data_IF_801588041046
#
_entry.id   IF_801588041046
#
_cell.length_a   1.000
_cell.length_b   1.000
_cell.length_c   1.000
_cell.angle_alpha   90.00
_cell.angle_beta   90.00
_cell.angle_gamma   90.00
#
_symmetry.space_group_name_H-M   'P 1'
#
loop_
_entity.id
_entity.type
_entity.pdbx_description
1 polymer ?
#
# COMPACT_ATOMS: atom_id res chain seq x y z
N UNK A 1 -29.21 56.03 44.02
CA UNK A 1 -27.81 55.29 43.94
C UNK A 1 -27.70 54.35 43.43
N UNK A 2 -27.96 53.61 44.61
CA UNK A 2 -27.45 51.86 44.19
C UNK A 2 -27.72 51.85 42.47
N UNK A 3 -29.19 51.91 41.69
CA UNK A 3 -29.18 51.47 40.95
C UNK A 3 -28.96 51.90 39.57
N UNK A 4 -28.39 53.08 40.01
CA UNK A 4 -27.49 54.15 38.67
C UNK A 4 -25.86 53.61 38.11
N UNK A 5 -25.87 52.93 39.35
CA UNK A 5 -24.22 52.64 39.42
C UNK A 5 -24.12 51.12 38.75
N UNK A 6 -25.30 49.95 38.85
CA UNK A 6 -25.76 48.88 38.34
C UNK A 6 -25.91 48.93 36.62
N UNK A 7 -26.60 50.28 36.32
CA UNK A 7 -26.98 50.28 35.16
C UNK A 7 -25.70 51.03 34.29
N UNK A 8 -24.92 51.96 34.95
CA UNK A 8 -23.53 51.84 34.07
C UNK A 8 -22.65 50.81 34.18
N UNK A 9 -22.63 50.42 35.31
CA UNK A 9 -21.52 48.90 34.90
C UNK A 9 -21.93 47.48 33.64
N UNK A 10 -23.28 47.82 33.72
CA UNK A 10 -23.78 46.74 32.85
C UNK A 10 -23.45 47.58 31.78
N UNK A 11 -24.09 48.61 31.34
CA UNK A 11 -23.62 49.29 29.88
C UNK A 11 -22.17 49.13 28.99
N UNK A 12 -21.06 49.54 30.26
CA UNK A 12 -19.88 49.36 30.00
C UNK A 12 -19.57 48.00 29.62
N UNK A 13 -19.97 46.85 30.26
CA UNK A 13 -19.68 45.23 30.44
C UNK A 13 -20.37 45.35 28.73
N UNK A 14 -21.17 45.39 28.64
CA UNK A 14 -22.09 45.06 27.19
C UNK A 14 -21.07 45.69 26.03
N UNK A 15 -20.55 47.21 25.86
CA UNK A 15 -20.09 48.11 25.21
C UNK A 15 -18.38 47.29 25.17
N UNK A 16 -17.79 47.18 26.33
CA UNK A 16 -16.96 45.98 26.45
C UNK A 16 -17.04 44.99 25.12
N UNK A 17 -17.72 44.01 25.56
CA UNK A 17 -18.05 42.77 24.70
C UNK A 17 -18.39 43.07 23.25
N UNK A 18 -19.06 44.00 22.80
CA UNK A 18 -19.54 44.53 21.61
C UNK A 18 -17.97 45.01 20.78
N UNK A 19 -16.93 45.57 21.74
CA UNK A 19 -15.82 45.99 21.39
C UNK A 19 -14.79 44.79 20.86
N UNK A 20 -15.44 43.89 21.88
CA UNK A 20 -14.32 42.44 21.52
C UNK A 20 -15.03 41.64 20.32
N UNK A 21 -16.28 41.74 20.32
CA UNK A 21 -16.37 40.76 19.13
C UNK A 21 -16.09 41.74 17.61
N UNK A 22 -16.09 43.20 17.55
CA UNK A 22 -15.78 43.89 16.87
C UNK A 22 -14.56 43.69 16.09
N UNK A 23 -13.78 43.47 17.14
CA UNK A 23 -12.29 43.19 17.02
C UNK A 23 -12.08 41.78 16.70
N UNK A 24 -12.71 40.80 16.89
CA UNK A 24 -12.52 39.37 16.65
C UNK A 24 -13.32 39.27 15.08
N UNK A 25 -14.30 39.98 14.98
CA UNK A 25 -15.01 40.06 13.51
C UNK A 25 -13.80 40.71 12.13
N UNK A 26 -12.97 41.88 13.21
CA UNK A 26 -12.00 43.00 11.99
C UNK A 26 -10.46 41.96 11.49
N UNK A 27 -10.54 41.02 12.71
CA UNK A 27 -9.49 39.92 13.17
C UNK A 27 -9.45 38.79 11.56
N UNK A 28 -11.22 38.56 12.27
CA UNK A 28 -11.80 37.42 10.75
C UNK A 28 -11.52 37.94 9.39
N UNK A 29 -11.71 39.17 9.18
CA UNK A 29 -12.52 39.83 8.29
C UNK A 29 -10.97 39.93 7.68
N UNK A 30 -10.14 40.50 8.22
CA UNK A 30 -8.49 40.92 7.83
C UNK A 30 -7.43 39.88 7.72
N UNK A 31 -7.82 37.90 8.19
CA UNK A 31 -7.49 36.83 8.23
C UNK A 31 -7.62 36.42 6.58
N UNK A 32 -9.31 36.90 6.53
CA UNK A 32 -9.92 36.65 5.09
C UNK A 32 -9.46 37.12 3.98
N UNK A 33 -8.71 38.50 3.99
CA UNK A 33 -7.91 39.45 3.47
C UNK A 33 -6.41 38.80 3.18
N UNK A 34 -5.82 38.11 3.91
CA UNK A 34 -4.65 37.65 3.63
C UNK A 34 -4.17 36.51 3.37
N UNK A 35 -5.44 35.53 3.47
CA UNK A 35 -5.58 33.92 2.49
C UNK A 35 -5.73 34.34 1.04
N UNK A 36 -4.16 34.10 0.96
CA UNK A 36 -4.06 33.88 -0.34
C UNK A 36 -4.50 33.00 -0.76
N UNK A 37 -5.74 32.98 -1.93
CA UNK A 37 -6.74 31.70 -2.53
C UNK A 37 -5.63 30.83 -3.04
N UNK A 38 -5.59 29.82 -2.07
CA UNK A 38 -5.53 28.85 -2.57
C UNK A 38 -6.10 28.27 -3.52
N UNK A 39 -5.24 27.96 -4.85
CA UNK A 39 -5.87 27.35 -5.92
C UNK A 39 -6.92 26.03 -5.62
N UNK A 40 -7.89 26.09 -5.70
CA UNK A 40 -8.79 25.10 -6.08
C UNK A 40 -8.35 23.82 -6.71
N UNK A 41 -7.69 22.68 -6.18
CA UNK A 41 -6.37 21.93 -6.54
C UNK A 41 -7.23 21.51 -7.58
N UNK A 42 -7.02 21.16 -8.90
CA UNK A 42 -7.66 20.61 -10.38
C UNK A 42 -8.23 18.85 -9.94
N UNK A 43 -9.09 18.75 -10.36
CA UNK A 43 -8.97 16.69 -10.21
C UNK A 43 -8.81 16.57 -11.73
N UNK A 44 -7.19 16.16 -11.42
CA UNK A 44 -6.44 15.64 -12.35
C UNK A 44 -6.71 14.08 -12.57
N UNK A 45 -7.79 13.65 -14.05
CA UNK A 45 -8.13 12.71 -14.03
C UNK A 45 -6.87 12.08 -15.36
N UNK A 46 -6.06 10.56 -14.47
CA UNK A 46 -4.76 10.38 -15.38
C UNK A 46 -5.47 9.13 -16.28
N UNK A 47 -5.30 9.32 -17.63
CA UNK A 47 -5.75 8.03 -18.42
C UNK A 47 -4.10 7.64 -19.24
N UNK A 48 -4.37 6.20 -18.99
CA UNK A 48 -3.21 5.43 -19.93
C UNK A 48 -3.94 5.07 -20.87
N UNK A 49 -3.21 5.41 -22.40
CA UNK A 49 -3.75 4.97 -23.30
C UNK A 49 -2.46 4.14 -23.89
N UNK A 50 -2.90 2.66 -24.65
CA UNK A 50 -2.05 1.77 -25.09
C UNK A 50 -2.45 1.08 -26.31
N UNK A 51 -1.44 1.53 -27.12
CA UNK A 51 -1.79 0.52 -28.75
C UNK A 51 -1.18 -0.81 -28.57
N UNK A 52 -1.88 -1.79 -28.84
CA UNK A 52 -1.63 -3.07 -28.45
C UNK A 52 -1.19 -3.97 -29.63
N UNK A 53 -0.84 -5.24 -29.99
CA UNK A 53 -0.61 -6.20 -30.55
C UNK A 53 0.67 -5.96 -30.63
N UNK A 54 1.17 -5.37 -30.10
CA UNK A 54 3.05 -5.49 -30.58
C UNK A 54 3.82 -6.76 -29.42
N UNK A 55 4.88 -7.32 -30.17
CA UNK A 55 5.89 -8.35 -29.70
C UNK A 55 6.75 -7.21 -28.89
N UNK A 56 6.85 -7.52 -27.56
CA UNK A 56 7.90 -6.55 -26.61
C UNK A 56 9.31 -7.40 -26.28
N UNK A 57 10.47 -6.56 -26.40
CA UNK A 57 11.34 -7.79 -26.13
C UNK A 57 12.47 -6.65 -25.32
N UNK A 58 13.57 -6.78 -24.76
CA UNK A 58 14.63 -6.22 -23.84
C UNK A 58 14.76 -6.38 -22.16
N UNK A 59 14.71 -5.42 -21.62
CA UNK A 59 14.90 -5.60 -19.94
C UNK A 59 13.79 -4.82 -19.01
N UNK A 60 13.31 -5.11 -18.16
CA UNK A 60 12.45 -4.28 -16.83
C UNK A 60 13.01 -4.79 -15.67
N UNK A 61 13.38 -3.63 -15.17
CA UNK A 61 14.22 -3.84 -13.89
C UNK A 61 12.98 -3.56 -12.66
N UNK A 62 13.07 -4.05 -11.78
CA UNK A 62 11.88 -4.36 -10.36
C UNK A 62 12.39 -3.05 -9.60
N UNK A 63 11.73 -1.90 -8.96
CA UNK A 63 11.51 -1.15 -7.97
C UNK A 63 11.47 -1.66 -6.48
N UNK A 64 11.84 -1.32 -5.32
CA UNK A 64 11.52 -1.15 -4.49
C UNK A 64 9.82 -1.68 -3.80
N UNK A 65 9.67 -2.53 -2.78
CA UNK A 65 8.29 -3.00 -2.66
C UNK A 65 7.38 -2.02 -1.81
N UNK A 66 6.71 -1.50 -2.88
CA UNK A 66 5.23 -0.67 -2.14
C UNK A 66 5.09 -0.99 -1.07
N UNK A 67 4.62 -2.39 -0.47
CA UNK A 67 4.12 -2.88 0.77
C UNK A 67 4.94 -3.37 1.77
N UNK A 68 6.27 -3.20 1.14
CA UNK A 68 7.66 -2.59 2.64
C UNK A 68 7.76 -1.11 2.64
N UNK A 69 7.47 -0.65 1.91
CA UNK A 69 7.88 1.25 1.94
C UNK A 69 6.89 1.15 2.74
N UNK A 70 5.46 1.20 2.85
CA UNK A 70 4.36 1.79 3.65
C UNK A 70 4.43 1.57 4.89
N UNK A 71 5.21 0.31 5.35
CA UNK A 71 5.44 0.13 6.63
C UNK A 71 6.64 0.76 7.15
N UNK A 72 7.83 0.37 6.20
CA UNK A 72 9.16 1.35 6.93
C UNK A 72 8.95 2.62 7.34
N UNK A 73 7.91 2.92 6.76
CA UNK A 73 8.21 4.57 6.79
C UNK A 73 7.67 5.23 8.25
N UNK A 74 6.27 4.70 8.64
CA UNK A 74 5.69 4.64 9.76
C UNK A 74 6.56 4.14 10.66
N UNK A 75 7.78 2.66 10.87
CA UNK A 75 8.59 2.34 11.40
C UNK A 75 9.78 3.28 11.81
N UNK A 76 9.79 4.10 10.89
CA UNK A 76 11.25 5.23 11.24
C UNK A 76 10.88 6.18 12.42
N UNK A 77 9.39 5.91 12.84
CA UNK A 77 9.57 7.06 13.87
C UNK A 77 9.46 6.38 15.30
N UNK A 78 10.12 5.39 15.11
CA UNK A 78 10.36 4.70 16.73
C UNK A 78 12.18 4.60 16.70
N UNK A 79 12.56 5.44 15.50
CA UNK A 79 13.87 5.66 15.82
C UNK A 79 14.24 6.75 16.73
N UNK A 80 15.72 6.81 16.91
CA UNK A 80 16.43 7.96 18.13
C UNK A 80 17.16 8.55 16.93
N UNK A 81 17.42 8.10 15.77
CA UNK A 81 18.04 8.91 14.87
C UNK A 81 17.94 8.95 13.57
N UNK A 82 18.70 10.09 12.42
CA UNK A 82 17.68 10.16 11.46
C UNK A 82 17.60 8.93 10.64
N UNK A 83 16.61 8.79 10.15
CA UNK A 83 17.05 6.81 9.34
C UNK A 83 16.89 7.22 7.84
N UNK A 84 17.79 6.49 6.85
CA UNK A 84 17.25 6.72 5.46
C UNK A 84 17.36 5.55 4.86
N UNK A 85 16.73 5.32 3.66
CA UNK A 85 15.80 4.40 3.17
C UNK A 85 16.68 4.34 1.76
N UNK A 86 16.89 3.48 1.12
CA UNK A 86 17.22 3.62 -0.60
C UNK A 86 15.92 2.47 -1.18
N UNK A 87 16.45 2.61 -2.21
CA UNK A 87 15.09 1.85 -3.29
C UNK A 87 13.65 2.08 -3.02
N UNK A 88 13.48 2.88 -2.34
CA UNK A 88 12.18 3.47 -2.44
C UNK A 88 11.41 3.88 -3.96
N UNK A 89 10.37 3.12 -4.13
CA UNK A 89 9.77 3.83 -5.41
C UNK A 89 8.67 4.95 -4.93
N UNK A 90 8.86 5.91 -6.12
CA UNK A 90 8.15 7.00 -6.71
C UNK A 90 6.79 6.94 -6.65
N UNK A 91 6.08 6.87 -5.78
CA UNK A 91 4.75 6.23 -5.88
C UNK A 91 3.96 7.34 -4.63
N UNK A 92 2.78 7.63 -4.71
CA UNK A 92 1.29 8.77 -4.42
C UNK A 92 1.51 8.70 -2.88
N UNK A 93 1.50 6.94 -2.36
CA UNK A 93 0.99 6.55 -1.28
C UNK A 93 2.70 6.88 -0.28
N UNK A 94 4.28 6.97 -0.62
CA UNK A 94 5.06 7.46 -0.08
C UNK A 94 4.65 9.52 -0.20
N UNK A 95 4.56 9.86 -1.17
CA UNK A 95 4.15 11.49 -0.59
C UNK A 95 2.97 11.59 0.36
N UNK A 96 2.12 10.82 0.47
CA UNK A 96 1.17 11.08 1.21
C UNK A 96 1.66 10.76 2.78
N UNK A 97 2.39 9.64 2.82
CA UNK A 97 3.11 9.41 4.58
C UNK A 97 3.88 10.16 5.17
N UNK A 98 5.05 11.10 4.00
CA UNK A 98 5.46 12.74 3.90
C UNK A 98 4.53 13.35 4.27
N UNK A 99 3.24 13.61 4.03
CA UNK A 99 2.23 14.72 4.77
C UNK A 99 2.20 14.55 6.02
N UNK A 100 1.81 12.99 6.31
CA UNK A 100 1.77 12.68 7.72
C UNK A 100 2.72 12.80 8.84
N UNK A 101 3.84 12.58 8.34
CA UNK A 101 5.17 12.58 9.21
C UNK A 101 5.61 14.27 9.31
N UNK A 102 5.29 15.17 8.66
CA UNK A 102 5.20 16.67 8.14
C UNK A 102 4.48 17.34 9.44
N UNK A 103 2.95 16.61 9.65
CA UNK A 103 2.46 17.23 10.69
C UNK A 103 2.93 16.51 12.18
N UNK A 104 3.52 15.95 12.60
CA UNK A 104 4.19 15.27 13.85
C UNK A 104 5.43 16.11 13.90
N UNK A 105 5.87 16.98 13.12
CA UNK A 105 7.25 17.68 13.12
C UNK A 105 8.26 17.01 12.78
N UNK A 106 7.91 15.59 11.68
CA UNK A 106 9.14 14.87 11.64
C UNK A 106 9.46 15.25 10.11
N UNK A 107 11.09 15.23 9.98
CA UNK A 107 11.32 16.06 8.45
C UNK A 107 11.80 14.69 7.59
N UNK A 108 11.23 15.63 6.36
CA UNK A 108 11.66 14.21 5.47
C UNK A 108 11.66 14.54 3.91
N UNK A 109 12.86 13.96 3.20
CA UNK A 109 13.50 14.51 2.15
C UNK A 109 13.82 13.25 1.12
N UNK A 110 12.92 13.26 0.10
CA UNK A 110 13.01 12.35 -1.27
C UNK A 110 13.84 12.58 -2.55
N UNK A 111 14.85 12.21 -2.77
CA UNK A 111 15.57 12.40 -3.90
C UNK A 111 15.87 10.91 -4.51
N UNK A 112 15.22 10.99 -5.77
CA UNK A 112 15.93 10.00 -6.62
C UNK A 112 15.26 8.59 -6.11
N UNK A 113 15.78 7.75 -5.59
CA UNK A 113 14.53 6.62 -4.75
C UNK A 113 15.78 6.80 -3.74
N UNK A 114 15.98 7.59 -2.86
CA UNK A 114 16.49 8.24 -1.52
C UNK A 114 15.23 8.23 -0.34
N UNK A 115 14.79 8.01 0.43
CA UNK A 115 14.15 8.67 1.18
C UNK A 115 15.26 8.77 2.43
N UNK A 116 14.91 10.40 2.83
CA UNK A 116 15.70 10.70 4.35
C UNK A 116 14.66 10.94 5.56
N UNK A 117 14.70 10.42 6.53
CA UNK A 117 13.16 10.57 7.74
C UNK A 117 14.00 11.39 8.96
N UNK A 118 14.14 12.55 9.60
CA UNK A 118 14.55 12.64 11.15
C UNK A 118 13.67 13.02 12.08
N UNK A 119 13.51 11.99 12.81
CA UNK A 119 11.84 11.57 13.65
C UNK A 119 12.60 12.59 15.29
N UNK A 120 13.54 12.82 15.13
CA UNK A 120 14.32 13.18 16.75
C UNK A 120 13.24 14.33 17.13
N UNK A 121 13.12 15.15 16.62
CA UNK A 121 11.60 16.23 16.99
C UNK A 121 10.09 16.24 16.81
N UNK A 122 10.65 14.23 16.93
CA UNK A 122 8.69 14.40 16.96
C UNK A 122 8.26 14.83 17.72
N UNK A 123 6.99 15.34 17.24
CA UNK A 123 5.97 15.39 18.30
C UNK A 123 4.55 14.75 18.01
N UNK A 124 3.65 14.84 19.33
CA UNK A 124 2.22 14.26 19.22
C UNK A 124 1.61 14.91 18.48
N UNK A 125 0.59 14.34 17.66
CA UNK A 125 -0.20 15.45 16.65
C UNK A 125 -1.29 15.23 16.13
N UNK A 126 -2.44 15.41 15.75
CA UNK A 126 -3.68 15.11 15.13
C UNK A 126 -3.28 15.00 13.40
N UNK A 127 -3.38 13.61 13.05
CA UNK A 127 -3.12 13.33 11.46
C UNK A 127 -3.92 13.58 10.62
N UNK A 128 -3.37 14.37 9.72
CA UNK A 128 -4.39 15.10 8.43
C UNK A 128 -5.08 14.24 7.76
N UNK A 129 -6.54 13.92 8.52
CA UNK A 129 -7.61 13.36 7.89
C UNK A 129 -7.63 13.14 6.41
N UNK A 130 -7.47 13.93 5.63
CA UNK A 130 -6.93 13.80 3.92
C UNK A 130 -6.59 12.24 3.34
N UNK A 131 -4.86 12.63 4.20
CA UNK A 131 -3.95 11.68 3.61
C UNK A 131 -3.97 9.89 4.24
N UNK A 132 -4.34 10.28 5.42
CA UNK A 132 -4.99 9.16 6.21
C UNK A 132 -5.99 7.82 5.46
N UNK A 133 -7.46 8.43 5.22
CA UNK A 133 -8.31 8.38 4.70
C UNK A 133 -8.08 8.04 2.69
N UNK A 134 -7.13 8.54 2.31
CA UNK A 134 -6.37 8.18 0.91
C UNK A 134 -5.24 6.82 0.93
N UNK A 135 -5.26 6.73 2.06
CA UNK A 135 -4.09 5.83 2.39
C UNK A 135 -4.69 4.51 3.11
N UNK A 136 -4.70 3.58 2.67
CA UNK A 136 -4.90 1.86 3.67
C UNK A 136 -3.88 1.83 5.04
N UNK A 137 -2.63 1.70 4.20
CA UNK A 137 -1.35 1.91 5.23
C UNK A 137 -1.08 2.36 6.48
N UNK A 138 -1.78 3.60 6.58
CA UNK A 138 -1.66 4.68 7.60
C UNK A 138 -2.45 4.32 8.84
N UNK A 139 -2.69 2.92 9.41
CA UNK A 139 -2.72 2.24 10.07
C UNK A 139 -1.52 1.93 10.65
N UNK A 140 -0.46 1.82 10.11
CA UNK A 140 0.32 1.14 10.73
C UNK A 140 1.45 2.15 11.61
N UNK A 141 0.32 3.20 11.39
CA UNK A 141 1.01 4.38 12.47
C UNK A 141 0.24 4.13 13.71
N UNK A 142 -1.16 2.96 14.40
CA UNK A 142 -1.35 3.15 15.16
C UNK A 142 -0.33 2.17 16.03
N UNK A 143 0.32 1.19 15.45
CA UNK A 143 1.45 0.37 15.93
C UNK A 143 2.76 1.67 16.40
N UNK A 144 2.97 2.57 15.63
CA UNK A 144 4.37 2.94 15.43
C UNK A 144 3.83 4.20 16.37
N UNK A 145 3.15 4.76 16.60
CA UNK A 145 2.65 5.60 17.66
C UNK A 145 2.41 5.57 18.97
N UNK A 146 2.03 4.14 18.70
CA UNK A 146 1.91 2.97 20.56
C UNK A 146 2.93 2.66 21.39
N UNK A 147 4.00 2.24 20.39
CA UNK A 147 5.41 2.09 20.32
C UNK A 147 6.02 3.48 20.71
N UNK A 148 5.72 4.36 20.17
CA UNK A 148 7.00 5.83 20.72
C UNK A 148 6.00 6.49 21.45
N UNK A 149 4.86 6.64 21.61
CA UNK A 149 3.94 7.85 22.51
C UNK A 149 3.27 6.98 23.25
N UNK A 150 3.48 5.74 23.48
CA UNK A 150 2.27 4.75 24.69
C UNK A 150 1.19 5.55 23.88
N UNK A 151 0.83 5.83 23.24
CA UNK A 151 -0.86 6.18 22.94
C UNK A 151 -0.75 6.62 21.06
N UNK A 152 -2.30 6.18 20.69
CA UNK A 152 -1.77 6.66 19.39
C UNK A 152 -3.51 6.99 19.15
N UNK A 153 -3.91 7.96 18.30
CA UNK A 153 -5.14 8.40 17.57
C UNK A 153 -5.10 8.41 16.16
N UNK A 154 -5.87 7.48 15.83
CA UNK A 154 -6.17 7.24 14.29
C UNK A 154 -7.28 7.38 13.73
N UNK A 155 -7.60 8.13 12.29
CA UNK A 155 -9.08 7.59 12.25
C UNK A 155 -9.15 6.30 10.91
N UNK A 156 -9.91 5.88 10.61
CA UNK A 156 -10.06 4.84 10.21
C UNK A 156 -9.50 4.59 8.86
N UNK A 157 -8.73 4.17 8.13
CA UNK A 157 -7.97 4.15 6.81
C UNK A 157 -8.76 4.11 5.61
N UNK A 158 -8.34 4.38 4.48
CA UNK A 158 -9.71 4.65 3.38
C UNK A 158 -8.44 3.49 2.28
N UNK A 159 -8.36 4.51 1.44
CA UNK A 159 -7.99 3.68 0.50
C UNK A 159 -8.82 2.26 -0.52
N UNK A 160 -8.12 1.28 -1.64
CA UNK A 160 -8.76 0.73 -2.29
C UNK A 160 -10.11 -0.36 -1.17
N UNK A 161 -11.46 -0.30 -2.11
CA UNK A 161 -12.40 -1.23 -1.62
C UNK A 161 -12.42 -2.62 -2.47
N UNK A 162 -11.61 -3.33 -1.25
CA UNK A 162 -11.82 -5.18 -1.99
C UNK A 162 -11.71 -6.29 -1.18
N UNK A 163 -13.10 -5.54 -0.51
CA UNK A 163 -14.05 -6.16 0.61
C UNK A 163 -13.30 -5.68 1.81
N UNK A 164 -14.25 -6.38 2.86
CA UNK A 164 -14.20 -6.12 4.46
C UNK A 164 -12.53 -6.47 4.73
N UNK A 165 -11.94 -5.43 5.53
CA UNK A 165 -10.87 -5.47 6.19
C UNK A 165 -10.67 -4.72 7.39
N UNK A 166 -11.40 -5.79 8.66
CA UNK A 166 -11.29 -5.56 10.05
C UNK A 166 -9.93 -5.13 10.63
N UNK A 167 -10.08 -4.61 11.78
CA UNK A 167 -8.61 -4.47 12.56
C UNK A 167 -8.96 -5.09 13.73
N UNK A 168 -9.65 -5.99 13.92
CA UNK A 168 -10.36 -6.78 15.05
C UNK A 168 -9.14 -7.21 16.02
N UNK A 169 -7.93 -8.01 14.69
CA UNK A 169 -6.84 -8.63 14.87
C UNK A 169 -5.52 -7.77 15.21
N UNK A 170 -5.61 -6.23 15.03
CA UNK A 170 -4.68 -5.81 15.64
C UNK A 170 -5.17 -4.73 17.36
N UNK A 171 -6.45 -4.84 16.87
CA UNK A 171 -7.36 -4.48 18.43
C UNK A 171 -6.69 -5.42 19.56
N UNK A 172 -6.94 -6.41 19.29
CA UNK A 172 -6.81 -7.73 20.45
C UNK A 172 -5.28 -7.93 20.75
N UNK A 173 -4.12 -7.50 19.30
CA UNK A 173 -2.72 -7.41 19.70
C UNK A 173 -2.58 -5.89 20.63
N UNK A 174 -3.08 -5.02 20.44
CA UNK A 174 -2.52 -3.64 21.33
C UNK A 174 -3.09 -4.19 22.91
N UNK A 175 -4.57 -4.30 23.18
CA UNK A 175 -4.98 -5.43 24.34
C UNK A 175 -3.94 -5.90 24.79
N UNK A 176 -3.72 -7.07 24.44
CA UNK A 176 -2.81 -8.22 24.96
C UNK A 176 -1.38 -7.20 25.31
N UNK A 177 -0.98 -6.41 24.86
CA UNK A 177 0.00 -5.53 25.09
C UNK A 177 0.00 -4.66 26.75
N UNK A 178 -1.57 -4.69 26.82
CA UNK A 178 -1.75 -3.51 28.34
C UNK A 178 -2.90 -2.15 27.56
N UNK A 179 -2.97 -2.41 26.34
CA UNK A 179 -3.16 -1.35 25.56
C UNK A 179 -4.87 -1.04 26.05
N UNK A 180 -5.07 0.44 26.12
CA UNK A 180 -7.16 0.13 26.34
C UNK A 180 -7.29 0.94 24.43
N UNK A 181 -8.07 0.01 23.99
CA UNK A 181 -8.56 0.90 22.87
C UNK A 181 -10.12 1.00 22.87
N UNK A 182 -10.23 2.09 22.55
CA UNK A 182 -11.78 2.88 21.74
C UNK A 182 -11.80 2.95 20.48
N UNK A 183 -13.40 2.51 19.91
CA UNK A 183 -13.62 2.96 18.64
C UNK A 183 -14.99 4.01 18.73
N UNK A 184 -14.84 5.40 17.86
CA UNK A 184 -15.73 6.83 18.08
C UNK A 184 -15.60 7.52 16.88
N UNK A 185 -16.81 7.45 16.07
CA UNK A 185 -17.15 8.06 15.03
C UNK A 185 -15.94 7.94 14.00
N UNK A 186 -15.82 6.60 13.67
CA UNK A 186 -14.54 6.28 12.81
C UNK A 186 -13.10 6.52 13.12
N UNK A 187 -12.74 6.65 14.39
CA UNK A 187 -11.45 7.01 15.00
C UNK A 187 -11.01 5.43 15.51
N UNK A 188 -9.82 5.72 15.42
CA UNK A 188 -9.43 4.64 16.92
C UNK A 188 -8.71 5.31 17.96
N UNK A 189 -8.93 5.05 19.52
CA UNK A 189 -7.86 5.72 20.10
C UNK A 189 -7.34 5.04 21.26
N UNK A 190 -6.48 4.60 21.22
CA UNK A 190 -5.38 3.61 21.84
C UNK A 190 -4.53 4.43 22.93
N UNK A 191 -4.67 3.84 24.43
CA UNK A 191 -3.98 4.34 25.29
C UNK A 191 -3.52 3.57 26.25
N UNK A 192 -2.48 3.36 26.99
CA UNK A 192 -1.56 2.69 27.59
C UNK A 192 -1.78 3.35 29.52
N UNK A 193 -2.63 2.11 29.99
CA UNK A 193 -2.42 2.74 31.57
C UNK A 193 -1.20 3.13 32.23
N UNK A 194 -0.62 3.39 33.44
CA UNK A 194 -0.15 3.74 34.04
C UNK A 194 1.45 2.63 34.17
N UNK A 195 1.32 1.80 33.83
CA UNK A 195 2.10 0.24 33.93
C UNK A 195 2.92 0.67 32.12
N UNK A 196 2.64 1.11 31.00
CA UNK A 196 2.80 1.20 29.79
C UNK A 196 2.41 0.28 29.50
N UNK A 197 2.55 0.45 28.08
CA UNK A 197 3.09 -1.41 27.38
C UNK A 197 3.77 -2.10 27.86
N UNK A 198 3.34 -4.32 28.01
CA UNK A 198 3.73 -4.83 28.33
C UNK A 198 4.34 -6.20 27.76
N UNK A 199 5.39 -6.76 27.27
CA UNK A 199 5.37 -7.74 26.55
C UNK A 199 4.25 -8.94 26.81
N UNK A 200 3.52 -10.20 25.99
CA UNK A 200 2.48 -10.45 26.17
C UNK A 200 2.77 -12.23 24.94
N UNK A 201 1.63 -12.99 25.08
CA UNK A 201 1.74 -13.86 24.38
C UNK A 201 0.38 -14.13 23.06
N UNK A 202 1.04 -13.76 21.96
CA UNK A 202 -0.64 -13.14 20.99
C UNK A 202 -0.67 -13.89 19.87
N UNK A 203 -1.81 -14.78 20.11
CA UNK A 203 -2.33 -15.78 18.88
C UNK A 203 -3.14 -14.89 17.85
N UNK A 204 -2.91 -14.88 16.26
CA UNK A 204 -4.05 -13.71 15.98
C UNK A 204 -4.48 -15.23 14.87
N UNK A 205 -5.85 -14.80 15.45
CA UNK A 205 -7.00 -15.75 14.47
C UNK A 205 -7.23 -15.88 13.07
N UNK A 206 -6.44 -14.75 12.42
CA UNK A 206 -6.14 -15.20 10.76
C UNK A 206 -4.90 -14.63 10.50
N UNK A 207 -4.34 -14.90 9.33
CA UNK A 207 -3.12 -14.49 9.29
C UNK A 207 -3.33 -13.39 8.79
N UNK A 208 -2.42 -11.85 9.17
CA UNK A 208 -2.97 -10.45 9.04
C UNK A 208 -1.65 -10.30 9.03
N UNK A 209 -1.04 -9.56 7.82
CA UNK A 209 -0.07 -8.49 7.49
C UNK A 209 -0.15 -7.57 8.18
N UNK A 210 -1.12 -6.89 8.62
CA UNK A 210 -1.01 -5.57 8.91
C UNK A 210 -0.82 -6.18 10.68
N UNK A 211 -1.53 -6.84 11.15
CA UNK A 211 -1.43 -6.94 12.60
C UNK A 211 -0.22 -7.45 13.17
N UNK A 212 0.58 -8.23 12.13
CA UNK A 212 1.84 -8.72 12.60
C UNK A 212 2.75 -7.64 12.77
N UNK A 213 2.73 -6.69 11.87
CA UNK A 213 3.45 -5.66 11.51
C UNK A 213 3.07 -4.68 12.82
N UNK A 214 1.69 -4.21 12.99
CA UNK A 214 1.07 -3.33 14.23
C UNK A 214 1.86 -4.21 15.32
N UNK A 215 1.71 -5.10 15.71
CA UNK A 215 1.86 -5.69 16.70
C UNK A 215 3.48 -5.41 17.03
N UNK A 216 4.21 -6.08 15.82
CA UNK A 216 6.27 -5.65 16.22
C UNK A 216 6.25 -4.41 16.33
N UNK A 217 5.89 -3.89 15.75
CA UNK A 217 5.85 -1.59 16.03
C UNK A 217 5.44 -1.67 17.27
N UNK A 218 4.18 -2.14 17.56
CA UNK A 218 3.62 -1.18 19.22
C UNK A 218 4.89 -2.31 20.18
N UNK A 219 5.79 -3.49 19.83
CA UNK A 219 6.14 -4.41 21.34
C UNK A 219 7.88 -3.76 20.83
N UNK A 220 8.67 -3.61 19.90
CA UNK A 220 9.76 -3.57 20.21
C UNK A 220 10.51 -2.30 20.90
N UNK A 221 9.55 -1.95 21.29
CA UNK A 221 9.77 -0.80 22.92
C UNK A 221 9.57 -1.43 23.74
N UNK A 222 8.18 -2.27 24.34
CA UNK A 222 7.36 -2.78 25.43
C UNK A 222 8.56 -3.81 26.03
N UNK A 223 8.19 -3.37 27.41
CA UNK A 223 9.69 -4.15 28.82
C UNK A 223 8.89 -5.29 28.46
N UNK A 224 9.87 -6.20 28.33
CA UNK A 224 9.34 -7.76 28.37
C UNK A 224 9.58 -8.59 27.09
N UNK A 225 8.86 -9.54 26.47
CA UNK A 225 9.39 -10.96 26.07
C UNK A 225 7.54 -10.71 25.39
N UNK A 226 7.39 -10.43 23.81
CA UNK A 226 6.51 -10.63 23.06
C UNK A 226 6.33 -11.81 22.55
N UNK A 227 5.01 -12.60 21.58
CA UNK A 227 5.18 -13.56 21.08
C UNK A 227 4.11 -13.96 20.11
N UNK A 228 4.60 -13.67 19.07
CA UNK A 228 3.20 -13.56 17.65
C UNK A 228 2.93 -14.98 17.76
N UNK A 229 2.17 -15.34 17.84
CA UNK A 229 1.83 -16.87 17.53
C UNK A 229 0.75 -16.43 15.71
N UNK A 230 0.81 -17.80 14.83
CA UNK A 230 -0.01 -17.35 13.44
C UNK A 230 0.52 -16.44 12.62
N UNK A 231 1.32 -15.62 12.65
CA UNK A 231 2.14 -14.24 12.07
C UNK A 231 2.32 -14.97 11.04
N UNK A 232 1.82 -13.59 10.52
CA UNK A 232 1.91 -13.29 8.72
C UNK A 232 3.78 -13.52 8.17
N UNK A 233 3.99 -14.32 7.02
CA UNK A 233 5.40 -14.98 6.43
C UNK A 233 5.71 -14.17 5.60
N UNK A 234 4.82 -13.02 5.23
CA UNK A 234 5.12 -12.33 3.59
C UNK A 234 6.66 -11.72 3.79
N UNK A 235 7.77 -11.84 2.66
CA UNK A 235 8.72 -11.18 2.84
C UNK A 235 8.80 -9.50 3.32
N UNK A 236 7.42 -8.99 2.97
CA UNK A 236 7.87 -7.41 3.43
C UNK A 236 7.42 -7.36 5.38
N UNK A 237 7.19 -8.55 6.10
CA UNK A 237 7.60 -9.20 7.28
C UNK A 237 8.98 -9.13 7.94
N UNK A 238 10.45 -9.96 6.69
CA UNK A 238 11.29 -10.16 7.50
C UNK A 238 12.10 -9.22 6.93
N UNK A 239 11.35 -8.24 6.24
CA UNK A 239 11.85 -6.90 5.53
C UNK A 239 12.09 -6.00 7.13
N UNK A 240 10.78 -5.52 7.66
CA UNK A 240 10.52 -4.97 8.43
C UNK A 240 10.96 -5.34 10.45
N UNK A 241 11.26 -6.51 9.98
CA UNK A 241 12.15 -7.16 11.60
C UNK A 241 13.88 -6.93 11.61
N UNK A 242 14.28 -6.95 10.02
CA UNK A 242 15.16 -6.87 9.34
C UNK A 242 15.71 -5.33 10.00
N UNK A 243 15.00 -4.50 9.34
CA UNK A 243 15.00 -3.04 9.38
C UNK A 243 15.03 -3.10 10.86
N UNK A 244 14.15 -3.16 12.02
CA UNK A 244 13.88 -2.98 13.32
C UNK A 244 15.42 -3.42 14.13
N UNK A 245 15.98 -4.82 13.42
CA UNK A 245 17.21 -5.40 13.88
C UNK A 245 18.17 -4.33 13.62
N UNK A 246 18.10 -3.91 12.79
CA UNK A 246 19.43 -3.27 12.08
C UNK A 246 19.78 -2.09 13.29
N UNK A 247 18.97 -1.63 13.63
CA UNK A 247 18.85 -0.66 14.44
C UNK A 247 18.82 -0.88 16.23
N UNK A 248 18.74 -2.05 16.27
CA UNK A 248 19.31 -2.89 17.45
C UNK A 248 17.97 -3.34 18.57
N UNK A 249 16.75 -3.60 17.50
CA UNK A 249 15.88 -4.57 17.96
C UNK A 249 16.21 -5.40 18.49
N UNK A 250 15.49 -6.48 18.98
CA UNK A 250 15.43 -7.94 19.28
C UNK A 250 14.51 -8.96 18.75
N UNK A 251 14.05 -9.04 17.24
CA UNK A 251 13.16 -9.68 16.58
C UNK A 251 13.67 -11.07 16.15
N UNK A 252 12.96 -12.03 17.04
CA UNK A 252 13.24 -13.41 15.62
C UNK A 252 12.22 -14.15 15.41
N UNK A 253 12.74 -14.89 14.38
CA UNK A 253 11.58 -15.57 14.20
C UNK A 253 10.91 -14.95 13.07
N UNK A 254 10.88 -13.72 12.08
CA UNK A 254 10.41 -13.19 10.92
C UNK A 254 10.44 -14.28 9.65
N UNK A 255 9.15 -14.63 8.95
CA UNK A 255 9.03 -15.54 7.92
C UNK A 255 8.93 -17.09 8.30
N UNK A 256 8.68 -16.97 9.72
CA UNK A 256 7.89 -18.16 10.45
C UNK A 256 6.84 -17.92 10.82
N UNK A 257 5.83 -19.04 11.87
CA UNK A 257 4.72 -18.58 12.23
C UNK A 257 4.51 -18.01 13.74
N UNK A 258 6.08 -18.37 14.38
CA UNK A 258 6.02 -17.66 15.61
C UNK A 258 7.28 -16.53 15.43
N UNK A 259 6.93 -14.87 15.73
CA UNK A 259 7.52 -13.97 16.09
C UNK A 259 7.94 -13.82 17.45
N UNK A 260 9.04 -13.42 18.04
CA UNK A 260 9.34 -13.21 19.10
C UNK A 260 10.11 -11.87 19.15
N UNK A 261 9.96 -11.19 20.28
CA UNK A 261 10.05 -9.85 20.35
C UNK A 261 10.88 -9.49 21.55
N UNK A 262 11.97 -9.09 21.99
CA UNK A 262 12.24 -8.56 23.37
C UNK A 262 12.36 -7.15 23.64
N UNK A 263 11.84 -6.55 23.95
CA UNK A 263 11.44 -4.90 23.94
C UNK A 263 13.00 -4.35 24.14
N UNK A 264 13.21 -3.14 23.53
CA UNK A 264 14.61 -2.73 23.56
C UNK A 264 14.28 -1.11 24.24
N UNK A 265 15.03 -0.33 24.87
CA UNK A 265 14.40 0.70 25.36
C UNK A 265 14.78 2.45 24.26
N UNK A 266 16.15 1.57 23.47
CA UNK A 266 16.57 2.85 22.15
C UNK A 266 16.37 1.97 20.81
N UNK A 267 16.31 2.76 19.81
CA UNK A 267 16.77 2.29 18.83
C UNK A 267 17.24 3.37 17.57
N UNK A 268 18.47 2.43 17.36
CA UNK A 268 19.50 3.70 16.56
C UNK A 268 19.89 3.30 15.37
N UNK A 269 19.42 4.17 13.82
CA UNK A 269 19.70 3.92 12.66
C UNK A 269 21.03 4.26 12.88
N UNK A 270 21.75 3.36 12.00
CA UNK A 270 23.34 3.44 12.17
C UNK A 270 23.68 3.14 10.30
N UNK A 271 22.85 2.53 9.53
CA UNK A 271 23.19 1.78 8.20
C UNK A 271 21.97 2.59 7.72
N UNK A 272 22.20 2.54 5.99
CA UNK A 272 20.46 2.88 5.20
C UNK A 272 20.27 1.50 5.25
N UNK A 273 18.89 1.34 5.33
CA UNK A 273 18.11 0.27 5.00
C UNK A 273 17.61 0.10 3.72
N UNK A 274 18.31 -0.41 2.58
CA UNK A 274 17.94 -0.68 1.17
C UNK A 274 15.83 -1.99 1.46
N UNK A 275 15.36 -1.12 0.52
CA UNK A 275 14.40 -2.00 0.41
C UNK A 275 14.06 -2.91 -0.11
N UNK A 276 13.50 -4.02 0.09
CA UNK A 276 13.63 -5.39 -0.78
C UNK A 276 12.59 -4.84 -2.23
N UNK A 277 13.41 -5.97 -3.20
CA UNK A 277 12.32 -5.68 -4.61
C UNK A 277 10.97 -6.10 -4.60
N UNK A 278 10.42 -5.34 -5.34
CA UNK A 278 8.70 -5.29 -5.07
C UNK A 278 8.21 -6.51 -5.72
N UNK A 279 8.16 -7.55 -5.57
CA UNK A 279 7.67 -9.40 -6.02
C UNK A 279 6.25 -9.54 -6.52
N UNK A 280 5.81 -8.32 -6.18
CA UNK A 280 4.16 -8.11 -6.77
C UNK A 280 4.04 -7.63 -8.19
N UNK A 281 5.06 -6.21 -8.46
CA UNK A 281 5.46 -5.58 -9.46
C UNK A 281 6.39 -6.84 -9.99
N UNK A 282 6.89 -7.18 -9.87
CA UNK A 282 8.11 -8.69 -10.26
C UNK A 282 7.07 -9.36 -11.11
N UNK A 283 5.83 -10.09 -10.39
CA UNK A 283 5.39 -11.43 -10.77
C UNK A 283 4.42 -10.26 -12.50
N UNK A 284 3.81 -9.01 -11.67
CA UNK A 284 2.93 -8.30 -12.92
C UNK A 284 3.94 -8.69 -14.28
N UNK A 285 5.09 -7.93 -14.13
CA UNK A 285 6.05 -8.20 -16.10
C UNK A 285 6.41 -9.67 -16.28
N UNK A 286 6.56 -10.27 -15.14
CA UNK A 286 6.30 -11.89 -15.78
C UNK A 286 4.88 -12.40 -16.53
N UNK A 287 3.94 -12.28 -15.68
CA UNK A 287 2.73 -12.10 -16.66
C UNK A 287 2.88 -11.37 -18.04
N UNK A 288 2.88 -10.54 -17.96
CA UNK A 288 3.51 -9.35 -19.01
C UNK A 288 4.09 -9.95 -19.93
N UNK A 289 5.41 -10.21 -19.80
CA UNK A 289 6.62 -11.25 -20.24
C UNK A 289 5.57 -12.34 -20.96
N UNK A 290 5.07 -13.28 -20.46
CA UNK A 290 4.79 -14.35 -20.90
C UNK A 290 3.61 -14.30 -21.69
N UNK A 291 2.83 -12.96 -21.70
CA UNK A 291 1.66 -12.77 -22.39
C UNK A 291 2.13 -12.34 -23.67
N UNK A 292 2.95 -10.91 -23.46
CA UNK A 292 2.59 -10.50 -25.51
C UNK A 292 4.56 -10.36 -25.35
N UNK A 293 5.32 -11.14 -24.59
CA UNK A 293 6.95 -10.89 -24.75
C UNK A 293 7.70 -11.55 -25.58
N UNK A 294 8.77 -11.56 -26.09
CA UNK A 294 9.38 -12.30 -27.21
C UNK A 294 10.95 -12.57 -26.75
N UNK A 295 10.89 -12.60 -25.20
CA UNK A 295 12.30 -12.26 -24.49
C UNK A 295 12.12 -11.05 -23.83
N UNK A 296 12.04 -11.20 -22.67
CA UNK A 296 12.28 -10.28 -21.93
C UNK A 296 13.08 -10.54 -20.07
N UNK A 297 13.98 -10.37 -20.05
CA UNK A 297 14.76 -10.05 -18.60
C UNK A 297 13.75 -9.57 -17.78
N UNK A 298 13.43 -9.52 -17.01
CA UNK A 298 13.06 -9.01 -15.47
C UNK A 298 14.40 -9.07 -14.08
N UNK A 299 15.06 -7.99 -13.90
CA UNK A 299 16.32 -8.02 -12.84
C UNK A 299 15.74 -7.06 -11.74
N UNK A 300 16.37 -7.06 -11.01
CA UNK A 300 16.57 -6.46 -9.80
C UNK A 300 15.67 -7.11 -8.90
N UNK A 301 15.03 -8.47 -8.53
CA UNK A 301 14.21 -9.51 -7.88
C UNK A 301 15.22 -10.47 -7.54
N UNK A 302 13.99 -10.87 -6.19
CA UNK A 302 14.37 -12.29 -5.56
C UNK A 302 13.89 -13.29 -5.68
N UNK A 303 14.45 -14.52 -6.37
CA UNK A 303 13.24 -15.69 -7.07
C UNK A 303 12.72 -16.11 -5.88
N UNK A 304 13.51 -16.14 -4.86
CA UNK A 304 12.46 -16.91 -3.72
C UNK A 304 11.42 -16.15 -2.76
N UNK A 305 11.39 -14.85 -3.20
CA UNK A 305 10.04 -14.47 -2.90
C UNK A 305 8.76 -14.85 -3.78
N UNK A 306 9.42 -14.97 -4.92
CA UNK A 306 7.63 -15.55 -5.94
C UNK A 306 7.76 -17.27 -6.16
N UNK A 307 8.26 -17.77 -5.66
CA UNK A 307 8.46 -19.27 -5.61
C UNK A 307 6.93 -19.98 -5.98
N UNK A 308 5.96 -19.38 -5.36
CA UNK A 308 4.75 -20.13 -5.32
C UNK A 308 4.01 -19.60 -7.16
N UNK A 309 4.63 -18.06 -7.62
CA UNK A 309 3.95 -17.92 -8.70
C UNK A 309 4.58 -18.40 -10.01
N UNK A 310 6.15 -18.14 -9.89
CA UNK A 310 7.19 -18.98 -10.52
C UNK A 310 6.51 -20.32 -11.10
N UNK A 311 6.27 -21.30 -9.71
CA UNK A 311 5.65 -22.48 -10.40
C UNK A 311 4.28 -23.19 -11.27
N UNK A 312 3.89 -21.81 -10.78
CA UNK A 312 2.24 -21.67 -11.95
C UNK A 312 2.42 -21.65 -13.02
N UNK A 313 3.49 -20.36 -13.46
CA UNK A 313 3.91 -20.13 -14.75
C UNK A 313 5.06 -21.31 -15.50
N UNK A 314 5.83 -21.81 -14.66
CA UNK A 314 5.65 -23.26 -15.11
C UNK A 314 4.89 -24.55 -15.43
N UNK A 315 4.47 -24.29 -14.44
CA UNK A 315 3.00 -25.67 -14.58
C UNK A 315 1.96 -24.82 -16.59
N UNK A 316 1.88 -23.74 -16.76
CA UNK A 316 1.57 -23.10 -17.98
C UNK A 316 2.36 -23.72 -18.63
N UNK A 317 3.68 -23.76 -18.27
CA UNK A 317 4.88 -24.10 -19.48
C UNK A 317 5.62 -22.85 -20.24
N UNK A 318 5.13 -21.50 -19.66
CA UNK A 318 5.93 -20.55 -19.84
C UNK A 318 7.53 -21.12 -19.87
N UNK A 319 8.18 -20.17 -20.49
CA UNK A 319 10.01 -20.84 -20.95
C UNK A 319 10.88 -19.61 -20.03
N UNK A 320 10.87 -20.15 -18.80
CA UNK A 320 11.37 -19.43 -17.74
C UNK A 320 13.08 -20.22 -17.85
N UNK A 321 14.11 -18.58 -17.91
CA UNK A 321 15.36 -19.32 -16.86
C UNK A 321 15.62 -18.47 -16.14
N UNK A 322 15.45 -18.86 -14.52
CA UNK A 322 15.86 -18.33 -13.21
C UNK A 322 17.56 -18.22 -12.80
N UNK A 323 17.87 -16.73 -13.01
CA UNK A 323 18.69 -16.86 -12.52
C UNK A 323 18.95 -15.92 -11.16
N UNK A 324 20.21 -15.60 -10.53
CA UNK A 324 20.09 -15.17 -8.93
C UNK A 324 19.36 -14.14 -8.86
N UNK A 325 19.21 -13.04 -9.38
CA UNK A 325 18.51 -11.65 -9.11
C UNK A 325 17.39 -11.32 -9.84
N UNK A 326 16.96 -12.49 -11.30
CA UNK A 326 16.85 -12.05 -12.26
C UNK A 326 16.16 -13.09 -12.90
N UNK A 327 14.60 -13.41 -13.47
CA UNK A 327 14.20 -14.67 -14.30
C UNK A 327 14.25 -13.55 -16.01
N UNK A 328 14.68 -14.46 -16.71
CA UNK A 328 14.43 -14.79 -18.42
C UNK A 328 13.20 -15.09 -18.53
N UNK A 329 12.08 -14.32 -19.26
CA UNK A 329 10.78 -14.95 -19.82
C UNK A 329 11.25 -15.25 -21.35
N UNK A 330 10.64 -16.22 -22.50
CA UNK A 330 11.13 -16.32 -23.44
C UNK A 330 9.86 -16.30 -23.82
N UNK A 331 9.48 -16.66 -25.07
CA UNK A 331 8.43 -16.48 -26.38
C UNK A 331 7.35 -18.03 -25.70
N UNK A 332 6.40 -17.28 -25.05
CA UNK A 332 5.15 -18.77 -24.67
C UNK A 332 4.24 -19.08 -25.78
N UNK A 333 4.50 -20.43 -26.18
CA UNK A 333 3.64 -20.84 -27.06
C UNK A 333 2.65 -22.39 -26.79
N UNK A 334 1.31 -22.39 -26.63
CA UNK A 334 0.80 -23.79 -26.34
C UNK A 334 0.60 -23.62 -24.46
N UNK A 335 -0.14 -22.24 -24.19
CA UNK A 335 0.43 -22.40 -22.72
C UNK A 335 -0.74 -23.14 -22.34
N UNK A 336 -1.08 -24.31 -21.21
CA UNK A 336 -1.60 -25.35 -20.29
C UNK A 336 -2.71 -23.90 -19.43
N UNK A 337 -3.79 -24.58 -19.39
CA UNK A 337 -4.83 -24.06 -18.46
C UNK A 337 -4.38 -24.52 -17.12
N UNK A 338 -4.16 -23.69 -16.14
CA UNK A 338 -4.28 -24.07 -14.90
C UNK A 338 -5.15 -23.57 -13.38
N UNK A 339 -5.11 -24.25 -12.40
CA UNK A 339 -5.72 -24.29 -10.87
C UNK A 339 -4.79 -23.27 -10.38
N UNK A 340 -5.35 -21.83 -9.68
CA UNK A 340 -5.00 -21.03 -8.64
C UNK A 340 -5.52 -21.77 -7.43
N UNK A 341 -5.68 -21.05 -6.63
CA UNK A 341 -5.73 -21.01 -5.34
C UNK A 341 -4.71 -20.10 -4.61
N UNK A 342 -5.27 -18.86 -3.54
CA UNK A 342 -4.48 -17.96 -3.35
C UNK A 342 -4.71 -18.31 -1.82
N UNK A 343 -3.36 -17.87 -0.91
CA UNK A 343 -3.47 -18.25 0.38
C UNK A 343 -2.46 -17.35 0.82
N UNK A 344 -2.04 -17.11 1.93
CA UNK A 344 -1.02 -16.74 2.60
C UNK A 344 0.29 -16.95 2.37
N UNK A 345 0.97 -16.38 2.44
CA UNK A 345 2.80 -16.71 2.37
C UNK A 345 2.92 -18.03 2.86
N UNK A 346 3.70 -18.52 2.38
CA UNK A 346 4.36 -18.68 0.57
C UNK A 346 3.59 -18.89 -0.41
N UNK A 347 2.40 -19.42 -0.03
CA UNK A 347 1.42 -19.68 -1.44
C UNK A 347 0.97 -19.24 -2.54
N UNK A 348 0.20 -18.74 -3.44
CA UNK A 348 0.17 -17.79 -4.03
C UNK A 348 -0.91 -16.77 -3.68
N UNK A 349 0.06 -15.06 -4.17
CA UNK A 349 -0.41 -13.75 -3.60
C UNK A 349 -1.91 -13.74 -4.10
N UNK A 350 -2.55 -13.43 -3.41
CA UNK A 350 -3.95 -12.66 -4.08
C UNK A 350 -3.81 -11.33 -4.56
N UNK A 351 -2.27 -10.60 -4.51
CA UNK A 351 -2.06 -9.11 -5.45
C UNK A 351 -1.83 -9.86 -6.30
N UNK A 352 -1.58 -11.02 -6.85
CA UNK A 352 -1.13 -11.60 -8.33
C UNK A 352 -2.09 -11.92 -8.92
N UNK A 353 -3.41 -12.42 -8.60
CA UNK A 353 -4.35 -12.95 -9.40
C UNK A 353 -4.49 -12.52 -10.41
N UNK A 354 -4.89 -10.96 -10.64
CA UNK A 354 -5.51 -10.08 -10.95
C UNK A 354 -4.50 -9.82 -12.34
N UNK A 355 -3.25 -9.46 -11.86
CA UNK A 355 -2.31 -9.26 -13.27
C UNK A 355 -2.11 -10.57 -14.01
N UNK A 356 -2.22 -11.58 -13.25
CA UNK A 356 -1.96 -12.71 -14.03
C UNK A 356 -3.03 -13.36 -14.93
N UNK A 357 -4.30 -12.69 -14.59
CA UNK A 357 -5.48 -13.33 -15.24
C UNK A 357 -5.48 -13.33 -16.62
N UNK A 358 -4.52 -12.18 -17.81
CA UNK A 358 -4.88 -11.71 -18.86
C UNK A 358 -3.97 -12.63 -19.94
N UNK A 359 -3.10 -13.33 -18.83
CA UNK A 359 -1.75 -14.24 -19.56
C UNK A 359 -3.08 -15.52 -19.48
N UNK A 360 -4.35 -15.92 -19.09
CA UNK A 360 -5.04 -16.97 -19.06
C UNK A 360 -5.72 -17.09 -19.86
N UNK A 361 -6.04 -16.12 -20.80
CA UNK A 361 -6.76 -16.02 -21.78
C UNK A 361 -5.86 -16.82 -22.98
N UNK A 362 -4.65 -16.76 -23.12
CA UNK A 362 -3.61 -17.31 -24.46
C UNK A 362 -4.15 -19.17 -24.04
N UNK A 363 -4.32 -20.01 -22.58
CA UNK A 363 -4.06 -21.02 -22.18
C UNK A 363 -5.13 -21.65 -23.11
N UNK A 364 -4.58 -23.19 -23.26
CA UNK A 364 -5.74 -23.82 -24.14
C UNK A 364 -6.67 -24.62 -23.60
N UNK A 365 -7.46 -23.89 -23.15
CA UNK A 365 -8.15 -24.58 -22.23
C UNK A 365 -9.06 -23.68 -21.34
N UNK A 366 -9.64 -24.11 -19.99
CA UNK A 366 -10.21 -23.53 -19.29
C UNK A 366 -9.20 -23.65 -17.94
N UNK A 367 -8.73 -22.04 -17.63
CA UNK A 367 -8.31 -22.14 -16.40
C UNK A 367 -9.01 -21.55 -14.82
N UNK A 368 -8.66 -22.07 -13.72
CA UNK A 368 -9.87 -21.16 -13.03
C UNK A 368 -8.09 -20.34 -11.64
N UNK A 369 -9.29 -19.70 -11.03
CA UNK A 369 -8.88 -19.33 -9.77
C UNK A 369 -9.99 -18.55 -8.80
N UNK A 370 -9.12 -19.42 -7.50
CA UNK A 370 -10.12 -19.56 -6.24
C UNK A 370 -9.15 -18.55 -5.33
N UNK A 371 -9.64 -16.93 -5.03
CA UNK A 371 -9.39 -16.15 -4.27
C UNK A 371 -10.29 -16.38 -2.61
N UNK A 372 -9.81 -17.26 -1.89
CA UNK A 372 -9.90 -17.11 -0.60
C UNK A 372 -9.65 -16.28 0.39
N UNK A 373 -9.01 -15.53 -0.25
CA UNK A 373 -8.86 -14.12 0.82
C UNK A 373 -9.34 -13.04 0.64
N UNK A 374 -9.79 -12.33 -0.32
CA UNK A 374 -10.59 -11.38 -0.97
C UNK A 374 -11.47 -11.87 -2.42
N UNK A 375 -12.69 -13.10 -2.12
CA UNK A 375 -13.82 -13.22 -2.72
C UNK A 375 -13.90 -12.39 -3.75
N UNK A 376 -14.04 -11.43 -3.17
CA UNK A 376 -15.04 -9.99 -4.01
C UNK A 376 -13.82 -9.47 -5.05
N UNK A 377 -13.03 -9.51 -5.19
CA UNK A 377 -11.60 -8.71 -5.83
C UNK A 377 -11.60 -9.43 -6.92
N UNK A 378 -12.85 -9.10 -8.02
CA UNK A 378 -13.20 -9.38 -8.63
C UNK A 378 -13.82 -8.12 -10.17
N UNK A 379 -13.07 -7.40 -9.83
CA UNK A 379 -13.39 -5.47 -10.16
C UNK A 379 -12.61 -5.73 -12.04
N UNK A 380 -11.61 -6.50 -11.84
CA UNK A 380 -11.28 -6.64 -13.54
C UNK A 380 -12.40 -7.26 -14.59
N UNK A 381 -12.71 -8.03 -13.87
CA UNK A 381 -13.68 -9.27 -14.68
C UNK A 381 -14.60 -8.23 -15.40
N UNK A 382 -15.13 -7.43 -15.40
CA UNK A 382 -16.08 -6.50 -16.27
C UNK A 382 -15.12 -5.92 -17.17
N UNK A 383 -14.52 -5.42 -16.84
CA UNK A 383 -13.51 -4.64 -17.69
C UNK A 383 -12.98 -5.71 -18.78
N UNK A 384 -12.40 -6.28 -18.51
CA UNK A 384 -11.79 -7.53 -19.18
C UNK A 384 -12.82 -8.01 -20.09
N UNK A 385 -14.00 -8.17 -19.73
CA UNK A 385 -14.41 -8.84 -20.81
C UNK A 385 -15.02 -7.62 -21.48
N UNK A 386 -14.79 -6.04 -21.33
CA UNK A 386 -15.11 -5.41 -22.40
C UNK A 386 -13.94 -5.22 -23.58
N UNK A 387 -12.60 -5.97 -23.18
CA UNK A 387 -12.01 -6.18 -24.27
C UNK A 387 -12.29 -7.52 -24.97
N UNK A 388 -12.59 -8.33 -25.19
CA UNK A 388 -12.90 -9.51 -25.06
C UNK A 388 -12.66 -10.52 -24.72
N UNK A 389 -12.33 -10.68 -23.42
CA UNK A 389 -11.88 -11.66 -22.84
C UNK A 389 -13.04 -12.36 -22.15
N UNK A 390 -12.71 -13.43 -22.31
CA UNK A 390 -14.25 -14.98 -21.41
C UNK A 390 -13.74 -15.11 -20.10
N UNK A 391 -13.81 -14.38 -19.02
CA UNK A 391 -14.21 -14.28 -18.25
C UNK A 391 -15.27 -14.02 -17.03
N UNK A 392 -15.28 -15.17 -15.72
CA UNK A 392 -16.43 -14.93 -14.98
C UNK A 392 -16.31 -15.20 -13.44
N UNK A 393 -16.76 -14.62 -12.50
CA UNK A 393 -16.44 -15.04 -11.36
C UNK A 393 -18.14 -15.91 -10.95
N UNK A 394 -18.29 -16.95 -10.20
CA UNK A 394 -19.28 -17.58 -9.89
C UNK A 394 -19.48 -17.67 -8.75
N UNK A 395 -20.83 -16.67 -8.33
CA UNK A 395 -21.56 -16.42 -6.69
C UNK A 395 -21.39 -17.92 -5.80
N UNK A 396 -20.21 -17.56 -5.33
CA UNK A 396 -20.12 -18.75 -4.71
C UNK A 396 -18.60 -17.75 -3.19
N UNK A 397 -19.18 -17.68 -2.21
CA UNK A 397 -17.74 -17.71 -0.76
C UNK A 397 -16.59 -18.23 -1.20
N UNK A 398 -16.33 -18.88 -1.87
CA UNK A 398 -15.31 -19.36 -2.21
C UNK A 398 -14.27 -18.89 -3.21
N UNK A 399 -15.05 -17.48 -4.03
CA UNK A 399 -14.40 -16.57 -4.53
C UNK A 399 -13.59 -17.04 -5.89
N UNK A 400 -14.49 -17.67 -6.78
CA UNK A 400 -14.14 -18.72 -7.73
C UNK A 400 -14.82 -17.78 -8.78
N UNK A 401 -13.03 -17.86 -9.75
CA UNK A 401 -13.10 -17.42 -11.11
C UNK A 401 -12.47 -17.94 -11.93
N UNK A 402 -13.13 -18.26 -13.14
CA UNK A 402 -13.36 -19.06 -14.49
C UNK A 402 -13.12 -18.27 -15.77
N UNK A 403 -11.68 -18.60 -16.17
CA UNK A 403 -11.24 -17.63 -17.44
C UNK A 403 -11.04 -19.09 -18.28
N UNK A 404 -11.53 -18.80 -19.71
CA UNK A 404 -11.75 -19.69 -20.55
C UNK A 404 -11.05 -19.26 -22.00
N UNK A 405 -10.46 -19.86 -22.67
CA UNK A 405 -9.58 -19.56 -24.29
C UNK A 405 -10.09 -18.41 -24.77
N UNK A 406 -9.25 -17.08 -24.81
CA UNK A 406 -9.74 -15.76 -25.39
C UNK A 406 -8.48 -15.01 -26.01
N UNK A 407 -7.88 -15.28 -26.71
CA UNK A 407 -6.33 -14.75 -26.83
C UNK A 407 -6.48 -13.74 -27.83
N UNK A 408 -7.58 -13.50 -28.46
CA UNK A 408 -8.08 -12.42 -29.44
C UNK A 408 -8.89 -11.25 -28.50
N UNK A 409 -8.02 -10.29 -28.02
CA UNK A 409 -8.46 -8.89 -27.37
C UNK A 409 -8.85 -7.68 -28.49
N UNK A 410 -9.56 -6.83 -28.55
CA UNK A 410 -10.23 -5.74 -28.52
C UNK A 410 -9.87 -4.60 -27.85
N UNK A 411 -8.82 -3.25 -28.37
CA UNK A 411 -9.22 -2.56 -27.99
C UNK A 411 -10.37 -1.33 -27.47
N UNK A 412 -10.74 -0.93 -26.31
CA UNK A 412 -11.84 -0.15 -25.74
C UNK A 412 -11.65 0.26 -24.85
N UNK A 413 -12.57 1.08 -24.38
CA UNK A 413 -12.19 2.07 -23.24
C UNK A 413 -12.51 1.22 -21.44
N UNK A 414 -11.39 1.35 -20.81
CA UNK A 414 -12.08 0.87 -19.97
C UNK A 414 -11.61 1.40 -18.23
N UNK A 415 -11.93 0.91 -17.21
CA UNK A 415 -11.24 1.62 -15.71
C UNK A 415 -10.43 0.99 -14.81
N UNK A 416 -9.78 1.48 -14.32
CA UNK A 416 -8.93 0.98 -12.63
C UNK A 416 -9.79 1.42 -12.36
N UNK A 417 -10.36 0.24 -12.04
CA UNK A 417 -11.09 0.57 -10.17
C UNK A 417 -10.58 -0.58 -8.76
N UNK A 418 -9.29 -0.23 -9.46
CA UNK A 418 -7.80 -0.34 -7.97
C UNK A 418 -6.40 -0.96 -8.56
N UNK A 419 -5.56 -0.80 -8.14
CA UNK A 419 -4.00 -0.80 -8.40
C UNK A 419 -3.69 -2.17 -9.19
N UNK A 420 -4.38 -3.60 -8.90
CA UNK A 420 -3.92 -4.50 -9.58
C UNK A 420 -4.52 -5.10 -10.39
N UNK A 421 -5.94 -4.64 -10.64
CA UNK A 421 -6.90 -4.49 -11.44
C UNK A 421 -6.49 -3.47 -12.79
N UNK A 422 -5.70 -2.51 -12.66
CA UNK A 422 -5.34 -1.69 -13.47
C UNK A 422 -4.35 -2.02 -14.21
N UNK A 423 -3.40 -2.90 -13.41
CA UNK A 423 -2.21 -3.53 -13.95
C UNK A 423 -2.66 -4.90 -15.02
N UNK A 424 -3.87 -5.21 -14.59
CA UNK A 424 -4.37 -6.03 -15.07
C UNK A 424 -4.93 -6.02 -16.45
N UNK A 425 -5.54 -5.08 -16.57
CA UNK A 425 -6.05 -3.71 -17.52
C UNK A 425 -4.71 -3.38 -18.83
N UNK A 426 -3.75 -3.45 -17.77
CA UNK A 426 -2.61 -2.69 -18.81
C UNK A 426 -1.89 -3.94 -20.01
N UNK A 427 -1.60 -5.26 -18.50
CA UNK A 427 -1.29 -6.33 -19.45
C UNK A 427 -2.40 -7.26 -20.73
N UNK A 428 -3.67 -6.77 -20.76
CA UNK A 428 -4.66 -6.96 -21.25
C UNK A 428 -4.65 -5.88 -22.41
N UNK A 429 -4.29 -4.74 -22.31
CA UNK A 429 -4.47 -3.76 -23.57
C UNK A 429 -2.77 -3.84 -24.30
N UNK A 430 -1.84 -4.23 -23.95
CA UNK A 430 -0.84 -4.71 -24.68
C UNK A 430 -1.11 -6.04 -25.64
N UNK A 431 -1.81 -6.90 -25.21
CA UNK A 431 -2.71 -7.89 -26.02
C UNK A 431 -3.77 -7.54 -26.74
N UNK A 432 -4.44 -6.51 -26.66
CA UNK A 432 -5.13 -6.05 -27.26
C UNK A 432 -5.00 -5.51 -28.75
N UNK A 433 -5.55 -5.85 -30.02
CA UNK A 433 -6.03 -5.60 -31.26
C UNK A 433 -6.37 -4.05 -31.07
N UNK A 434 -5.58 -2.97 -31.41
CA UNK A 434 -5.81 -1.56 -31.31
C UNK A 434 -5.81 -0.90 -30.20
N UNK A 435 -6.37 0.24 -30.30
CA UNK A 435 -6.39 1.40 -28.84
C UNK A 435 -6.92 1.27 -27.41
N UNK A 436 -6.46 0.75 -26.74
CA UNK A 436 -6.82 0.44 -25.22
C UNK A 436 -6.85 2.09 -24.41
N UNK A 437 -8.24 2.53 -23.97
CA UNK A 437 -7.78 3.56 -23.12
C UNK A 437 -8.17 3.05 -21.48
N UNK A 438 -7.22 3.18 -20.42
CA UNK A 438 -7.19 2.93 -19.27
C UNK A 438 -8.10 3.86 -18.23
N UNK A 439 -9.01 4.62 -17.82
CA UNK A 439 -9.52 5.66 -17.20
C UNK A 439 -9.12 5.56 -15.71
N UNK A 440 -8.82 6.29 -15.05
CA UNK A 440 -8.43 6.26 -13.70
C UNK A 440 -7.42 5.54 -12.83
N UNK A 441 -6.08 5.83 -14.18
CA UNK A 441 -4.67 5.51 -14.31
C UNK A 441 -4.10 5.86 -12.99
N UNK A 442 -4.75 7.00 -11.77
CA UNK A 442 -4.08 7.17 -10.81
C UNK A 442 -3.83 6.37 -9.81
N UNK A 443 -5.20 5.19 -9.89
CA UNK A 443 -4.81 4.15 -9.04
C UNK A 443 -4.10 2.68 -9.44
N UNK A 444 -3.30 3.10 -10.76
CA UNK A 444 -2.34 2.19 -10.95
C UNK A 444 -1.07 3.02 -10.56
N UNK A 445 -0.93 4.35 -10.56
CA UNK A 445 0.49 5.12 -10.08
C UNK A 445 0.50 5.41 -8.64
N UNK A 446 -0.46 4.45 -7.96
CA UNK A 446 -0.69 4.10 -6.35
C UNK A 446 0.25 2.88 -6.28
N UNK A 447 0.77 2.08 -6.91
CA UNK A 447 1.11 0.86 -6.88
C UNK A 447 2.68 0.53 -7.85
N UNK A 448 2.67 0.94 -8.86
CA UNK A 448 3.68 1.34 -10.03
C UNK A 448 4.15 1.96 -10.26
N UNK A 449 5.70 2.50 -9.87
CA UNK A 449 6.29 3.53 -10.34
C UNK A 449 6.89 3.56 -11.89
N UNK A 450 7.38 4.29 -12.48
CA UNK A 450 7.57 4.59 -13.94
C UNK A 450 7.21 3.55 -14.92
N UNK A 451 5.63 3.34 -14.56
CA UNK A 451 5.07 2.08 -15.38
C UNK A 451 5.27 2.73 -16.58
N UNK A 452 4.94 4.03 -17.07
CA UNK A 452 5.01 4.26 -18.93
C UNK A 452 6.62 3.83 -19.22
N UNK A 453 7.86 4.55 -18.65
CA UNK A 453 8.94 4.48 -18.67
C UNK A 453 9.81 2.61 -18.99
N UNK A 454 9.09 1.94 -17.98
CA UNK A 454 9.60 0.60 -18.10
C UNK A 454 8.79 -0.04 -19.21
N UNK A 455 7.69 0.29 -19.45
CA UNK A 455 6.75 -0.46 -20.84
C UNK A 455 7.72 0.55 -22.08
N UNK A 456 7.97 1.42 -22.00
CA UNK A 456 8.06 2.00 -23.43
C UNK A 456 9.75 1.31 -23.63
N UNK A 457 10.45 0.94 -22.69
CA UNK A 457 11.82 0.66 -22.17
C UNK A 457 11.84 -0.85 -23.32
N UNK A 458 10.77 -1.89 -23.00
CA UNK A 458 10.65 -3.06 -24.01
C UNK A 458 9.89 -2.90 -24.75
N UNK A 459 9.61 -1.34 -25.55
CA UNK A 459 9.01 -1.12 -26.86
C UNK A 459 7.36 -0.98 -27.03
N UNK A 460 7.20 -1.14 -25.78
CA UNK A 460 5.51 -0.77 -25.55
C UNK A 460 4.88 0.92 -26.15
N UNK A 461 3.76 0.50 -26.81
CA UNK A 461 3.09 2.16 -27.15
C UNK A 461 2.00 2.36 -26.21
N UNK A 462 3.17 3.29 -24.82
CA UNK A 462 2.01 3.66 -23.83
C UNK A 462 2.04 4.54 -23.76
N UNK A 463 1.15 5.81 -23.51
CA UNK A 463 1.19 6.87 -23.30
C UNK A 463 0.52 7.10 -22.17
N UNK A 464 0.82 8.26 -20.91
CA UNK A 464 0.06 8.76 -19.60
C UNK A 464 -0.65 10.07 -20.32
N UNK A 465 -2.19 10.23 -19.95
CA UNK A 465 -2.33 11.62 -20.64
C UNK A 465 -3.16 11.82 -19.14
N UNK A 466 -2.68 13.53 -18.89
CA UNK A 466 -3.61 14.30 -17.51
C UNK A 466 -4.24 14.77 -17.99
N UNK A 467 -5.40 14.85 -17.97
CA UNK A 467 -6.55 15.51 -18.42
C UNK A 467 -6.94 16.50 -16.81
N UNK A 468 -6.58 17.82 -17.11
CA UNK A 468 -6.46 19.00 -16.06
C UNK A 468 -8.57 19.03 -16.22
N UNK A 469 -9.28 19.17 -15.60
CA UNK A 469 -10.66 19.27 -15.19
C UNK A 469 -10.31 20.62 -14.50
N UNK A 470 -10.51 21.92 -15.20
CA UNK A 470 -10.88 23.00 -14.46
C UNK A 470 -12.33 23.25 -13.76
N UNK A 471 -12.88 23.05 -12.81
CA UNK A 471 -13.99 22.90 -11.83
C UNK A 471 -14.34 24.06 -12.08
#
# INVERSE_FOLDING_TARGET
MYLTIVLIVTNCIIQAEVLYFAAILDNIFLDMKNVRIHKVRKVSMSKLIIDGGKRLSGEISIGGAKNSTVALIPAAILADTPVRFDSVPDILDVHNLMLILKSMNVSSEFKGDVLTIDPTNIVEAPLPSKAIKSLRASYYFMGALLGRFQRATVSFPGGDNIGPRPIDQHIKAFKALGAEVSEHDGTVTIKTGPDGLHGAQIFLDIVSVGATINTILASVKAPGTTVIGNAAKEPEIIDIATFLNNMGANIRGAGTDVIRIEGVPTLQARNTHTIIPDRIEAGTYLSLAAAVGDGILITNIIPEHLEAFVAKLEEMGCDLTVYEDSIYVGPSHHLKPIRIKVMPYPGFATDLQQPLTPLLFKADGRSVIIDTIYPKRIKHITELNKLGGKIKSEDTDEGIIVVDHSPKLTGAKVQAGEIRAGASLVIAGLMADGTTEICHADNILRGYGNIVDKLRGVGADVTLEVEERVN
#
